data_IF_320960279489
#
_entry.id   IF_320960279489
#
_cell.length_a   1.000
_cell.length_b   1.000
_cell.length_c   1.000
_cell.angle_alpha   90.00
_cell.angle_beta   90.00
_cell.angle_gamma   90.00
#
_symmetry.space_group_name_H-M   'P 1'
#
loop_
_entity.id
_entity.type
_entity.pdbx_description
1 polymer ?
#
# COMPACT_ATOMS: atom_id res chain seq x y z
N UNK A 1 1.59 24.69 -19.77
CA UNK A 1 2.53 22.84 -19.01
C UNK A 1 0.90 22.34 -18.78
N UNK A 2 1.36 20.63 -18.61
CA UNK A 2 0.21 20.29 -18.56
C UNK A 2 0.46 19.03 -17.43
N UNK A 3 -0.05 19.13 -16.35
CA UNK A 3 -0.40 18.49 -15.16
C UNK A 3 -1.28 17.54 -15.09
N UNK A 4 -0.81 16.21 -14.39
CA UNK A 4 -1.54 15.34 -15.31
C UNK A 4 -2.34 14.91 -12.98
N UNK A 5 -3.21 14.98 -13.04
CA UNK A 5 -3.95 14.69 -11.64
C UNK A 5 -4.29 13.29 -11.62
N UNK A 6 -3.35 12.40 -10.86
CA UNK A 6 -3.39 11.14 -10.63
C UNK A 6 -3.71 10.67 -9.51
N UNK A 7 -4.03 11.79 -8.87
CA UNK A 7 -5.07 11.67 -7.15
C UNK A 7 -6.39 11.65 -7.70
N UNK A 8 -6.92 12.57 -8.27
CA UNK A 8 -8.28 12.81 -8.45
C UNK A 8 -9.26 11.45 -9.93
N UNK A 9 -8.22 10.81 -10.73
CA UNK A 9 -8.28 9.41 -11.78
C UNK A 9 -8.13 7.73 -10.35
N UNK A 10 -7.84 8.53 -9.29
CA UNK A 10 -7.76 7.21 -8.07
C UNK A 10 -8.67 7.25 -7.51
N UNK A 11 -9.25 8.56 -7.49
CA UNK A 11 -10.54 8.54 -6.33
C UNK A 11 -11.65 9.06 -6.99
N UNK A 12 -11.58 8.84 -8.61
CA UNK A 12 -12.83 9.10 -9.39
C UNK A 12 -14.01 8.08 -8.94
N UNK A 13 -15.18 8.31 -8.47
CA UNK A 13 -16.17 7.09 -8.40
C UNK A 13 -16.92 6.73 -10.13
N UNK A 14 -16.50 7.00 -10.86
CA UNK A 14 -17.06 6.79 -12.04
C UNK A 14 -16.28 5.23 -12.70
N UNK A 15 -15.01 5.50 -11.72
CA UNK A 15 -13.89 4.41 -11.82
C UNK A 15 -13.71 3.53 -11.10
N UNK A 16 -14.09 3.81 -10.21
CA UNK A 16 -13.75 3.20 -8.62
C UNK A 16 -14.97 3.16 -8.00
N UNK A 17 -15.58 2.04 -7.42
CA UNK A 17 -16.76 1.40 -6.59
C UNK A 17 -15.77 1.80 -5.06
N UNK A 18 -16.32 2.83 -4.38
CA UNK A 18 -16.72 3.40 -2.77
C UNK A 18 -14.47 3.76 -3.02
N UNK A 19 -14.38 4.70 -3.75
CA UNK A 19 -13.01 5.10 -4.20
C UNK A 19 -12.18 5.34 -2.90
N UNK A 20 -13.01 5.87 -1.66
CA UNK A 20 -12.21 6.20 -0.28
C UNK A 20 -12.15 5.36 0.69
N UNK A 21 -12.62 3.75 0.37
CA UNK A 21 -12.70 2.75 1.13
C UNK A 21 -11.52 1.84 0.56
N UNK A 22 -10.78 1.74 1.55
CA UNK A 22 -9.84 0.46 1.76
C UNK A 22 -10.44 -1.02 1.20
N UNK A 23 -10.49 -1.65 0.07
CA UNK A 23 -10.67 -2.62 -0.17
C UNK A 23 -9.80 -3.38 -1.36
N UNK A 24 -9.15 -4.42 -0.68
CA UNK A 24 -8.52 -5.31 -1.75
C UNK A 24 -8.51 -6.12 -2.48
N UNK A 25 -10.05 -6.37 -2.35
CA UNK A 25 -10.73 -7.33 -3.20
C UNK A 25 -11.00 -7.00 -4.70
N UNK A 26 -10.88 -5.76 -4.19
CA UNK A 26 -10.93 -4.62 -5.56
C UNK A 26 -9.99 -5.10 -6.67
N UNK A 27 -8.81 -5.79 -6.52
CA UNK A 27 -7.51 -5.81 -7.03
C UNK A 27 -7.55 -7.50 -7.29
N UNK A 28 -8.27 -8.38 -7.14
CA UNK A 28 -8.64 -10.01 -7.08
C UNK A 28 -9.27 -9.61 -8.43
N UNK A 29 -8.57 -10.99 -9.32
CA UNK A 29 -9.17 -11.47 -10.61
C UNK A 29 -10.00 -12.60 -10.28
N UNK A 30 -10.99 -11.96 -10.74
CA UNK A 30 -12.58 -13.15 -10.54
C UNK A 30 -12.40 -14.16 -12.01
N UNK A 31 -11.80 -14.00 -12.58
CA UNK A 31 -11.31 -15.42 -13.61
C UNK A 31 -10.03 -15.53 -14.47
N UNK A 32 -9.92 -17.24 -14.61
CA UNK A 32 -8.66 -17.18 -15.65
C UNK A 32 -8.46 -16.65 -16.95
N UNK A 33 -7.68 -15.50 -16.93
CA UNK A 33 -7.63 -14.63 -18.15
C UNK A 33 -8.38 -13.62 -17.91
N UNK A 34 -8.82 -12.55 -16.66
CA UNK A 34 -9.17 -11.54 -16.63
C UNK A 34 -7.93 -11.19 -15.94
N UNK A 35 -7.71 -9.48 -16.41
CA UNK A 35 -6.98 -8.84 -15.60
C UNK A 35 -8.04 -7.92 -15.21
N UNK A 36 -7.80 -7.65 -13.48
CA UNK A 36 -8.81 -6.83 -12.70
C UNK A 36 -8.34 -5.32 -13.14
N UNK A 37 -9.82 -5.39 -12.98
CA UNK A 37 -10.21 -3.90 -14.04
C UNK A 37 -9.27 -2.82 -12.99
N UNK A 38 -8.88 -2.58 -11.90
CA UNK A 38 -8.33 -1.64 -11.27
C UNK A 38 -6.65 -1.54 -11.66
N UNK A 39 -6.04 -2.82 -11.92
CA UNK A 39 -4.77 -2.68 -12.97
C UNK A 39 -4.93 -1.44 -14.00
N UNK A 40 -6.15 -1.48 -14.85
CA UNK A 40 -6.00 -0.53 -15.53
C UNK A 40 -5.93 1.38 -15.29
N UNK A 41 -6.42 1.05 -14.21
CA UNK A 41 -7.04 2.71 -13.45
C UNK A 41 -5.71 3.26 -12.58
N UNK A 42 -5.19 1.87 -11.98
CA UNK A 42 -4.21 2.64 -10.83
C UNK A 42 -2.96 3.01 -12.09
N UNK A 43 -2.49 4.17 -11.20
CA UNK A 43 -0.93 4.73 -11.80
C UNK A 43 0.03 4.90 -10.39
N UNK A 44 0.52 4.13 -10.03
CA UNK A 44 1.02 4.26 -8.87
C UNK A 44 2.77 5.03 -9.04
N UNK A 45 3.15 3.99 -10.33
CA UNK A 45 4.42 4.63 -10.96
C UNK A 45 4.44 4.99 -12.33
N UNK A 46 3.00 6.03 -12.95
CA UNK A 46 3.26 6.45 -13.81
C UNK A 46 2.87 4.88 -15.01
N UNK A 47 2.92 5.57 -16.22
CA UNK A 47 2.63 4.52 -17.44
C UNK A 47 3.50 5.43 -18.55
N UNK A 48 4.42 4.62 -20.02
CA UNK A 48 4.73 4.96 -21.00
C UNK A 48 6.23 5.79 -20.48
N UNK A 49 6.88 6.40 -21.28
CA UNK A 49 8.08 7.15 -21.53
C UNK A 49 8.84 7.45 -20.48
N UNK A 50 7.84 8.09 -19.31
CA UNK A 50 8.29 8.64 -17.83
C UNK A 50 8.09 7.97 -16.77
N UNK A 51 7.53 6.30 -17.02
CA UNK A 51 7.40 5.23 -15.71
C UNK A 51 8.57 5.78 -15.27
N UNK A 52 8.40 5.31 -13.47
CA UNK A 52 9.23 5.58 -13.22
C UNK A 52 9.99 4.07 -13.40
N UNK A 53 11.48 4.09 -13.32
CA UNK A 53 12.33 2.80 -13.84
C UNK A 53 12.73 2.28 -12.37
N UNK A 54 12.42 2.93 -11.17
CA UNK A 54 12.13 2.18 -9.68
C UNK A 54 10.87 1.07 -9.51
N UNK A 55 9.95 1.10 -10.11
CA UNK A 55 9.15 0.27 -10.06
C UNK A 55 8.70 -0.94 -9.79
N UNK A 56 9.53 -1.98 -10.23
CA UNK A 56 9.94 -3.37 -9.88
C UNK A 56 10.84 -3.27 -8.62
N UNK A 57 11.82 -2.64 -8.47
CA UNK A 57 12.38 -2.62 -6.69
C UNK A 57 11.30 -1.67 -5.92
N UNK A 58 10.75 -1.13 -6.07
CA UNK A 58 9.70 -1.09 -5.31
C UNK A 58 8.65 -1.75 -4.86
N UNK A 59 7.57 -2.44 -5.75
CA UNK A 59 6.93 -3.52 -5.48
C UNK A 59 8.00 -4.85 -4.88
N UNK A 60 9.27 -5.24 -4.99
CA UNK A 60 10.36 -6.17 -4.24
C UNK A 60 10.22 -5.79 -3.02
N UNK A 61 10.55 -4.43 -3.06
CA UNK A 61 10.71 -3.48 -1.54
C UNK A 61 9.58 -3.90 -0.57
N UNK A 62 8.62 -3.13 -0.95
CA UNK A 62 7.21 -3.33 -0.24
C UNK A 62 6.62 -4.51 0.02
N UNK A 63 6.41 -5.66 -0.73
CA UNK A 63 5.95 -6.68 -0.93
C UNK A 63 7.14 -7.56 0.75
N UNK A 64 8.43 -7.62 0.35
CA UNK A 64 8.79 -8.38 1.09
C UNK A 64 8.94 -7.41 2.99
N UNK A 65 8.81 -6.23 3.23
CA UNK A 65 8.39 -5.28 4.03
C UNK A 65 7.55 -5.94 4.71
N UNK A 66 6.05 -5.89 3.96
CA UNK A 66 5.13 -6.11 4.11
C UNK A 66 4.43 -7.54 4.75
N UNK A 67 5.77 -8.26 4.35
CA UNK A 67 5.72 -9.61 4.22
C UNK A 67 6.23 -9.99 5.60
N UNK A 68 7.43 -9.97 5.89
CA UNK A 68 8.34 -9.67 7.13
C UNK A 68 7.61 -9.06 8.21
N UNK A 69 6.97 -7.66 8.03
CA UNK A 69 6.36 -7.33 9.67
C UNK A 69 4.83 -8.21 9.71
N UNK A 70 4.38 -8.90 9.03
CA UNK A 70 3.13 -9.68 9.00
C UNK A 70 3.57 -10.98 9.81
N UNK A 71 4.44 -11.55 9.07
CA UNK A 71 5.37 -13.04 9.52
C UNK A 71 6.12 -12.30 10.81
N UNK A 72 6.66 -11.49 11.06
CA UNK A 72 7.72 -11.42 12.44
C UNK A 72 6.94 -10.85 13.58
N UNK A 73 5.93 -10.03 12.71
CA UNK A 73 5.07 -8.93 14.84
C UNK A 73 3.53 -9.41 14.38
N UNK A 74 3.35 -9.35 15.55
CA UNK A 74 1.95 -9.01 15.41
C UNK A 74 1.67 -7.40 16.48
N UNK A 75 1.04 -6.93 14.61
CA UNK A 75 0.81 -5.40 15.26
C UNK A 75 -0.70 -5.21 15.82
N UNK A 76 -0.68 -4.21 16.68
CA UNK A 76 -2.02 -3.77 17.78
C UNK A 76 -1.71 -1.96 17.36
N UNK A 77 -2.96 -1.84 17.72
CA UNK A 77 -2.78 0.01 17.71
C UNK A 77 -2.77 0.54 19.42
N UNK A 78 -1.73 1.11 19.33
CA UNK A 78 -2.06 2.28 21.00
C UNK A 78 -3.26 2.44 21.24
N UNK A 79 -4.01 3.20 20.26
CA UNK A 79 -5.45 3.46 21.11
C UNK A 79 -6.50 2.46 20.19
N UNK A 80 -7.90 2.72 20.91
CA UNK A 80 -9.21 2.41 20.88
C UNK A 80 -9.75 3.35 19.25
N UNK A 81 -9.58 4.66 19.29
CA UNK A 81 -9.67 5.54 18.03
C UNK A 81 -9.57 5.15 16.76
N UNK A 82 -9.78 5.83 15.99
CA UNK A 82 -10.21 5.69 14.49
C UNK A 82 -8.84 6.01 14.31
N UNK A 83 -7.92 5.75 13.59
CA UNK A 83 -6.49 6.62 12.64
C UNK A 83 -7.45 7.50 12.31
N UNK A 84 -6.72 8.30 12.08
CA UNK A 84 -6.66 9.82 11.34
C UNK A 84 -6.15 9.59 10.41
N UNK A 85 -6.77 9.79 8.82
CA UNK A 85 -6.38 9.40 7.33
C UNK A 85 -6.11 11.01 6.86
N UNK A 86 -6.31 12.01 7.53
CA UNK A 86 -6.48 12.97 6.93
C UNK A 86 -4.69 13.20 6.22
N UNK A 87 -4.25 14.02 5.27
CA UNK A 87 -3.31 14.15 3.98
C UNK A 87 -2.59 15.35 5.02
N UNK A 88 -1.01 14.83 5.34
CA UNK A 88 -0.38 15.95 5.78
C UNK A 88 0.79 16.87 4.34
N UNK A 89 1.63 17.84 4.51
CA UNK A 89 2.00 18.14 3.67
C UNK A 89 2.82 17.45 2.91
N UNK A 90 2.99 17.19 1.87
CA UNK A 90 4.38 16.48 1.07
C UNK A 90 3.85 16.07 -0.50
N UNK A 91 5.03 15.75 -1.62
CA UNK A 91 4.46 15.15 -2.78
C UNK A 91 4.18 14.04 -2.29
N UNK A 92 4.43 13.01 -0.96
CA UNK A 92 4.26 11.60 -1.55
C UNK A 92 2.57 11.54 -0.34
N UNK A 93 2.05 12.79 -0.17
CA UNK A 93 0.59 12.44 0.40
C UNK A 93 0.79 11.83 1.92
N UNK A 94 1.76 12.27 2.95
CA UNK A 94 2.29 11.76 4.19
C UNK A 94 0.84 12.03 4.74
N UNK A 95 0.49 10.56 6.02
CA UNK A 95 -0.41 11.52 7.03
C UNK A 95 -0.18 12.46 7.85
N UNK A 96 -0.82 13.52 8.37
CA UNK A 96 -1.16 14.85 8.84
C UNK A 96 -1.05 14.35 10.34
N UNK A 97 -0.96 13.38 11.07
CA UNK A 97 -0.42 12.56 12.01
C UNK A 97 0.07 11.10 11.72
N UNK A 98 1.86 11.13 12.17
CA UNK A 98 2.07 9.77 12.33
C UNK A 98 1.25 8.56 12.73
N UNK A 99 1.57 7.26 12.61
CA UNK A 99 0.67 5.92 12.50
C UNK A 99 1.65 5.47 13.33
N UNK A 100 1.28 5.33 14.72
CA UNK A 100 1.84 4.75 16.13
C UNK A 100 1.20 3.54 15.97
N UNK A 101 2.26 2.21 15.78
CA UNK A 101 1.80 1.14 16.38
C UNK A 101 2.88 0.43 16.94
N UNK A 102 1.87 -0.59 18.33
CA UNK A 102 2.75 -1.75 18.98
C UNK A 102 3.30 -2.78 18.32
N UNK A 103 4.21 -2.98 18.19
CA UNK A 103 4.45 -4.16 17.45
C UNK A 103 5.18 -5.23 18.25
N UNK A 104 4.26 -6.01 18.44
CA UNK A 104 4.70 -7.30 19.14
C UNK A 104 5.30 -8.58 18.82
N UNK A 105 6.47 -9.01 19.02
CA UNK A 105 7.28 -10.03 18.21
C UNK A 105 6.77 -11.63 18.14
N UNK A 106 6.80 -12.23 17.14
CA UNK A 106 6.03 -13.45 17.17
C UNK A 106 7.01 -14.66 17.65
N UNK A 107 6.73 -15.56 17.68
CA UNK A 107 7.96 -16.86 18.55
C UNK A 107 8.92 -17.30 17.13
N UNK A 108 8.68 -17.02 15.96
CA UNK A 108 9.21 -17.18 14.69
C UNK A 108 10.25 -16.55 14.81
N UNK A 109 10.21 -15.00 15.23
CA UNK A 109 11.55 -14.10 15.24
C UNK A 109 12.92 -15.12 15.86
N UNK A 110 12.72 -15.45 16.83
CA UNK A 110 13.45 -16.57 17.90
C UNK A 110 14.41 -17.28 16.66
N UNK A 111 13.64 -17.91 16.11
CA UNK A 111 14.36 -19.04 15.14
C UNK A 111 14.95 -18.48 14.03
N UNK A 112 14.32 -16.76 13.50
CA UNK A 112 15.16 -16.32 12.43
C UNK A 112 16.67 -15.66 12.59
N UNK A 113 16.56 -15.32 14.38
CA UNK A 113 17.61 -14.91 15.11
C UNK A 113 18.57 -15.63 15.08
N UNK A 114 18.52 -16.50 15.79
CA UNK A 114 19.32 -17.58 15.92
C UNK A 114 19.97 -18.78 15.19
N UNK A 115 18.99 -18.50 13.66
CA UNK A 115 19.92 -18.92 13.04
C UNK A 115 20.70 -18.78 11.72
N UNK A 116 21.18 -17.51 12.31
CA UNK A 116 22.36 -16.85 11.76
C UNK A 116 23.44 -16.70 12.66
N UNK A 117 23.86 -17.24 13.56
CA UNK A 117 24.92 -18.07 14.83
C UNK A 117 25.06 -19.39 13.73
#
# INVERSE_FOLDING_TARGET
MVIVNAWAIHQDPSLWVDPTTFKLERFEVVGPGEESRAHKFIMPFEIGRRACPGALLAQRVVSLTLGSLIQCFDGRRVSKEAVDMAEGKGVTMPKAVALELMCIARPIIQKVVQSNE
#
